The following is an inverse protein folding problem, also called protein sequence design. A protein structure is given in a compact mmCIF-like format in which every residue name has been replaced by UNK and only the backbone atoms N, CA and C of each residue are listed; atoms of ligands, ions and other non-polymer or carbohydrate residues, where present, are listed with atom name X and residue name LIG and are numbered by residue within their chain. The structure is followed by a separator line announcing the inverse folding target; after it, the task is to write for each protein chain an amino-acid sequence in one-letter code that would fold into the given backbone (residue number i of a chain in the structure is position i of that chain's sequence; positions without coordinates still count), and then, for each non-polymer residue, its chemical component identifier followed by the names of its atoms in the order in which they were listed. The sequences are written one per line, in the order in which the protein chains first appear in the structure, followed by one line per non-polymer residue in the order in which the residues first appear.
data_IF_555042521495
#
_entry.id   IF_555042521495
#
_cell.length_a   1.000
_cell.length_b   1.000
_cell.length_c   1.000
_cell.angle_alpha   90.00
_cell.angle_beta   90.00
_cell.angle_gamma   90.00
#
_symmetry.space_group_name_H-M   'P 1'
#
loop_
_entity.id
_entity.type
_entity.pdbx_description
1 polymer ?
#
# COMPACT_ATOMS: atom_id res chain seq x y z
N UNK A 1 -4.75 -45.16 1.62
CA UNK A 1 -5.39 -44.10 0.52
C UNK A 1 -4.62 -42.69 1.10
N UNK A 2 -3.46 -42.67 1.93
CA UNK A 2 -2.86 -41.59 2.58
C UNK A 2 -1.89 -40.63 1.33
N UNK A 3 -1.28 -41.74 0.34
CA UNK A 3 -0.36 -40.80 -0.86
C UNK A 3 -0.45 -39.99 -1.82
N UNK A 4 -2.21 -40.02 -1.90
CA UNK A 4 -2.50 -39.04 -2.91
C UNK A 4 -3.12 -37.26 -2.04
N UNK A 5 -3.42 -37.52 -1.11
CA UNK A 5 -3.18 -35.83 -0.23
C UNK A 5 -1.85 -35.10 -0.13
N UNK A 6 -1.15 -36.18 0.31
CA UNK A 6 0.50 -35.32 0.69
C UNK A 6 1.21 -34.89 -1.37
N UNK A 7 1.05 -35.45 -2.27
CA UNK A 7 1.09 -34.66 -3.33
C UNK A 7 0.38 -34.03 -3.85
N UNK A 8 -0.83 -33.56 -3.53
CA UNK A 8 -2.02 -31.92 -4.08
C UNK A 8 -1.02 -30.83 -2.74
N UNK A 9 -0.65 -31.59 -1.58
CA UNK A 9 -0.09 -30.33 -0.63
C UNK A 9 1.41 -30.23 -1.31
N UNK A 10 2.45 -30.85 -1.72
CA UNK A 10 3.72 -30.75 -2.37
C UNK A 10 3.96 -29.88 -3.49
N UNK A 11 2.60 -29.75 -4.09
CA UNK A 11 2.35 -29.06 -5.48
C UNK A 11 1.89 -27.78 -5.11
N UNK A 12 1.12 -27.41 -4.00
CA UNK A 12 0.48 -25.86 -3.65
C UNK A 12 2.03 -25.53 -2.88
N UNK A 13 2.49 -26.04 -1.95
CA UNK A 13 3.87 -25.54 -1.52
C UNK A 13 4.84 -24.98 -2.83
N UNK A 14 4.95 -26.03 -4.13
CA UNK A 14 5.97 -25.55 -5.04
C UNK A 14 5.29 -24.44 -5.76
N UNK A 15 4.18 -24.57 -5.85
CA UNK A 15 4.23 -23.17 -6.48
C UNK A 15 3.84 -22.26 -6.03
N UNK A 16 3.93 -22.08 -4.46
CA UNK A 16 4.16 -20.87 -3.75
C UNK A 16 5.47 -20.51 -3.91
N UNK A 17 6.30 -21.45 -3.31
CA UNK A 17 8.05 -21.85 -3.80
C UNK A 17 8.12 -20.67 -5.80
N UNK A 18 7.70 -21.23 -6.57
CA UNK A 18 7.77 -20.42 -7.49
C UNK A 18 7.40 -19.01 -7.67
N UNK A 19 6.54 -19.12 -6.69
CA UNK A 19 5.61 -17.26 -7.07
C UNK A 19 6.93 -16.59 -6.36
N UNK A 20 7.15 -16.75 -5.05
CA UNK A 20 8.12 -15.90 -4.07
C UNK A 20 9.36 -16.07 -4.47
N UNK A 21 9.86 -17.47 -5.43
CA UNK A 21 10.85 -17.05 -5.77
C UNK A 21 10.90 -16.60 -7.33
N UNK A 22 10.06 -16.42 -7.85
CA UNK A 22 9.54 -15.47 -9.06
C UNK A 22 9.46 -13.53 -8.80
N UNK A 23 9.37 -13.52 -7.19
CA UNK A 23 9.06 -11.95 -6.54
C UNK A 23 10.40 -11.45 -6.45
N UNK A 24 11.18 -12.72 -5.68
CA UNK A 24 12.44 -12.47 -5.41
C UNK A 24 13.49 -12.09 -7.07
N UNK A 25 13.29 -12.82 -7.30
CA UNK A 25 14.38 -12.75 -9.04
C UNK A 25 13.69 -11.27 -9.58
N UNK A 26 12.53 -10.97 -9.48
CA UNK A 26 11.89 -9.49 -9.69
C UNK A 26 12.67 -8.51 -9.37
N UNK A 27 12.89 -8.37 -7.59
CA UNK A 27 13.11 -8.05 -6.92
C UNK A 27 14.43 -7.37 -7.12
N UNK A 28 15.30 -8.44 -7.21
CA UNK A 28 16.50 -8.60 -7.56
C UNK A 28 16.87 -7.82 -9.31
N UNK A 29 16.00 -7.81 -10.08
CA UNK A 29 16.27 -7.52 -11.31
C UNK A 29 15.31 -5.98 -11.20
N UNK A 30 14.95 -5.26 -10.07
CA UNK A 30 14.69 -4.03 -9.81
C UNK A 30 15.71 -3.53 -8.80
N UNK A 31 16.81 -4.05 -9.01
CA UNK A 31 18.38 -3.94 -8.26
C UNK A 31 18.07 -3.62 -7.19
N UNK A 32 17.40 -4.64 -5.77
CA UNK A 32 17.75 -4.54 -4.52
C UNK A 32 19.07 -5.25 -4.07
N UNK A 33 19.46 -4.70 -3.54
CA UNK A 33 21.27 -5.26 -3.05
C UNK A 33 20.69 -6.39 -1.90
N UNK A 34 21.48 -7.17 -2.06
CA UNK A 34 21.56 -8.38 -1.00
C UNK A 34 21.51 -7.83 0.13
N UNK A 35 22.96 -7.51 0.39
CA UNK A 35 23.05 -6.38 1.66
C UNK A 35 22.67 -5.55 2.82
N UNK A 36 21.33 -5.30 2.00
CA UNK A 36 20.23 -4.42 3.11
C UNK A 36 19.62 -5.26 3.38
N UNK A 37 19.14 -6.64 3.07
CA UNK A 37 18.29 -7.58 3.94
C UNK A 37 18.81 -7.77 5.58
N UNK A 38 17.89 -7.26 6.65
CA UNK A 38 18.37 -7.24 8.03
C UNK A 38 17.83 -9.31 8.39
N UNK A 39 18.93 -10.15 8.66
CA UNK A 39 18.66 -11.22 9.29
C UNK A 39 17.81 -11.20 10.58
N UNK A 40 17.02 -10.28 10.43
CA UNK A 40 15.88 -10.29 11.40
C UNK A 40 14.10 -10.20 10.93
N UNK A 41 13.62 -10.83 10.99
CA UNK A 41 12.23 -11.18 10.53
C UNK A 41 12.11 -10.28 11.78
N UNK A 42 11.09 -9.15 10.90
CA UNK A 42 10.31 -7.96 11.46
C UNK A 42 10.77 -7.31 13.01
N UNK A 43 11.75 -6.42 12.94
CA UNK A 43 11.83 -5.28 13.62
C UNK A 43 11.55 -4.03 12.82
N UNK A 44 10.41 -3.11 13.15
CA UNK A 44 9.87 -1.90 12.82
C UNK A 44 11.06 -1.02 11.80
N UNK A 45 10.65 -1.06 9.97
CA UNK A 45 11.51 -0.92 9.20
C UNK A 45 12.05 0.20 9.39
N UNK A 46 12.26 1.07 9.56
CA UNK A 46 12.52 2.33 9.61
C UNK A 46 13.79 2.75 8.23
N UNK A 47 12.48 3.00 7.04
CA UNK A 47 13.26 3.25 5.99
C UNK A 47 13.72 4.44 5.60
N UNK A 48 12.94 5.41 6.60
CA UNK A 48 12.90 6.85 5.70
C UNK A 48 13.45 7.73 6.62
N UNK A 49 14.82 7.24 7.04
CA UNK A 49 15.56 8.34 7.88
C UNK A 49 17.17 8.03 7.70
N UNK A 50 17.34 7.59 6.02
CA UNK A 50 18.97 8.14 5.89
C UNK A 50 19.18 8.18 4.16
N UNK A 51 18.45 9.45 3.76
CA UNK A 51 19.10 10.47 2.47
C UNK A 51 20.48 10.26 2.77
N UNK A 52 21.42 9.64 2.56
CA UNK A 52 23.16 10.11 2.38
C UNK A 52 22.93 10.59 0.91
N UNK A 53 23.14 11.71 1.14
CA UNK A 53 23.75 12.44 -0.21
C UNK A 53 24.94 11.96 -0.53
N UNK A 54 24.69 10.98 -1.60
CA UNK A 54 25.13 10.53 -2.28
C UNK A 54 24.86 11.46 -3.66
N UNK A 55 26.03 11.92 -4.22
CA UNK A 55 26.20 12.82 -5.37
C UNK A 55 25.85 12.53 -6.75
N UNK A 56 24.88 11.84 -6.94
CA UNK A 56 24.37 11.72 -8.25
C UNK A 56 23.21 12.49 -9.49
N UNK A 57 24.12 13.55 -9.51
CA UNK A 57 23.39 14.99 -10.65
C UNK A 57 22.60 14.26 -11.58
N UNK A 58 21.67 13.57 -11.81
CA UNK A 58 20.66 13.08 -12.65
C UNK A 58 20.24 14.39 -12.58
N UNK A 59 19.78 14.76 -13.68
CA UNK A 59 19.38 15.34 -14.46
C UNK A 59 18.05 15.32 -14.45
N UNK A 60 17.48 16.86 -14.51
CA UNK A 60 15.77 17.15 -14.36
C UNK A 60 14.99 16.76 -12.87
N UNK A 61 14.88 17.46 -12.05
CA UNK A 61 13.94 17.94 -11.34
C UNK A 61 12.89 18.39 -12.17
N UNK A 62 11.77 17.86 -12.44
CA UNK A 62 10.66 18.22 -12.74
C UNK A 62 10.10 18.85 -11.66
N UNK A 63 9.84 20.10 -11.09
CA UNK A 63 9.05 20.33 -10.21
C UNK A 63 7.31 21.31 -10.68
N UNK A 64 6.57 20.78 -10.58
CA UNK A 64 4.80 21.58 -10.93
C UNK A 64 4.60 22.07 -9.43
N UNK A 65 3.64 22.93 -9.18
CA UNK A 65 2.77 23.36 -7.68
C UNK A 65 1.11 23.35 -8.34
N UNK A 66 0.53 22.79 -7.20
CA UNK A 66 -0.77 22.91 -7.61
C UNK A 66 -1.49 23.34 -6.08
N UNK A 67 -2.93 23.80 -6.31
CA UNK A 67 -3.23 24.57 -5.16
C UNK A 67 -5.07 23.85 -5.32
N UNK A 68 -5.95 23.99 -4.33
CA UNK A 68 -7.41 23.90 -4.36
C UNK A 68 -7.80 22.43 -4.50
N UNK A 69 -6.64 21.65 -4.34
CA UNK A 69 -6.90 20.16 -4.24
C UNK A 69 -7.47 19.18 -3.22
N UNK A 70 -8.65 18.56 -3.63
CA UNK A 70 -9.37 18.09 -2.64
C UNK A 70 -9.15 16.45 -2.85
N UNK A 71 -9.03 15.70 -3.75
CA UNK A 71 -9.14 15.03 -3.72
C UNK A 71 -7.69 14.51 -4.88
N UNK A 72 -6.66 13.44 -4.54
CA UNK A 72 -6.05 12.78 -5.69
C UNK A 72 -6.19 11.82 -5.97
N UNK A 73 -5.54 11.14 -6.91
CA UNK A 73 -5.36 9.66 -7.77
C UNK A 73 -4.22 9.86 -8.06
N UNK A 74 -3.74 8.57 -7.87
CA UNK A 74 -2.41 8.10 -8.16
C UNK A 74 -2.28 6.60 -8.56
N UNK A 75 -1.76 6.33 -9.86
CA UNK A 75 -1.15 5.49 -10.61
C UNK A 75 0.00 4.95 -10.81
N UNK A 76 0.88 4.36 -10.34
CA UNK A 76 1.85 3.63 -10.43
C UNK A 76 1.98 2.15 -10.80
N UNK A 77 2.49 2.33 -12.06
CA UNK A 77 2.42 1.06 -13.26
C UNK A 77 3.47 0.12 -12.60
N UNK A 78 4.76 1.31 -12.74
CA UNK A 78 6.42 0.30 -12.86
C UNK A 78 7.03 1.44 -11.95
N UNK A 79 6.99 2.18 -11.12
CA UNK A 79 7.52 3.26 -10.81
C UNK A 79 7.53 3.64 -9.36
N UNK A 80 7.87 4.16 -8.44
CA UNK A 80 7.41 4.41 -7.14
C UNK A 80 7.28 6.08 -7.08
N UNK A 81 5.94 6.53 -6.27
CA UNK A 81 5.43 7.22 -6.04
C UNK A 81 5.47 7.11 -4.24
N UNK A 82 6.10 8.69 -4.06
CA UNK A 82 6.21 8.78 -2.58
C UNK A 82 5.36 10.04 -2.17
N UNK A 83 4.62 10.23 -1.80
CA UNK A 83 4.14 11.33 -0.74
C UNK A 83 4.54 11.49 0.79
N UNK A 84 5.11 12.67 0.65
CA UNK A 84 5.79 13.39 2.01
C UNK A 84 5.10 14.67 2.24
N UNK A 85 5.06 14.60 3.97
CA UNK A 85 4.42 16.04 3.81
C UNK A 85 5.46 17.20 4.08
N UNK A 86 5.04 18.46 4.57
CA UNK A 86 5.89 19.36 4.71
C UNK A 86 4.90 20.64 6.14
N UNK A 87 5.76 20.63 6.69
CA UNK A 87 5.07 22.14 7.35
C UNK A 87 5.26 23.46 6.54
N UNK A 88 3.72 23.11 6.34
CA UNK A 88 3.47 24.97 5.15
C UNK A 88 2.06 25.63 5.39
N UNK A 89 1.88 26.75 5.94
CA UNK A 89 0.69 27.50 5.80
C UNK A 89 -0.30 27.01 4.37
N UNK A 90 0.67 27.22 3.48
CA UNK A 90 -0.16 27.27 2.30
C UNK A 90 -0.49 26.05 1.41
N UNK A 91 -1.90 26.15 1.09
CA UNK A 91 -2.67 24.99 0.32
C UNK A 91 -1.71 24.83 -1.22
N UNK A 92 -0.65 23.80 -1.01
CA UNK A 92 -0.05 23.84 -2.68
C UNK A 92 0.85 22.46 -2.35
N UNK A 93 -0.01 21.51 -3.24
CA UNK A 93 0.92 20.34 -3.71
C UNK A 93 2.14 20.39 -4.63
N UNK A 94 3.46 20.22 -4.36
CA UNK A 94 4.19 20.11 -5.16
C UNK A 94 4.66 18.66 -5.78
N UNK A 95 5.13 18.67 -6.78
CA UNK A 95 5.31 17.42 -7.47
C UNK A 95 6.95 17.73 -8.38
N UNK A 96 7.92 16.87 -7.89
CA UNK A 96 8.92 16.42 -7.94
C UNK A 96 9.39 15.12 -8.90
N UNK A 97 10.24 14.91 -9.37
CA UNK A 97 10.39 13.36 -10.05
C UNK A 97 12.41 13.77 -9.76
N UNK A 98 12.87 12.20 -9.38
CA UNK A 98 13.88 11.89 -9.41
C UNK A 98 13.92 10.24 -10.54
N UNK A 99 15.23 10.71 -11.42
CA UNK A 99 15.50 9.75 -12.10
C UNK A 99 14.71 9.01 -13.61
N UNK A 100 14.03 10.41 -13.35
CA UNK A 100 12.62 10.31 -14.82
C UNK A 100 12.69 11.58 -15.53
N UNK A 101 12.48 11.37 -17.05
CA UNK A 101 12.37 12.28 -17.84
C UNK A 101 10.80 13.14 -17.18
N UNK A 102 10.38 14.31 -18.02
CA UNK A 102 8.88 14.67 -17.51
C UNK A 102 8.18 13.89 -18.99
N UNK A 103 7.84 13.30 -19.50
CA UNK A 103 7.16 12.66 -20.56
C UNK A 103 6.81 11.22 -20.33
N UNK A 104 7.68 11.15 -18.90
CA UNK A 104 7.35 9.37 -18.31
C UNK A 104 6.44 9.66 -16.97
N UNK A 105 5.70 10.69 -16.74
CA UNK A 105 4.66 11.52 -15.72
C UNK A 105 3.77 12.00 -16.68
N UNK A 106 2.20 11.65 -16.29
CA UNK A 106 1.51 12.57 -16.65
C UNK A 106 0.75 13.08 -15.54
N UNK A 107 0.89 14.80 -15.23
CA UNK A 107 -0.18 15.29 -14.00
C UNK A 107 -1.47 15.90 -14.90
N UNK A 108 -2.22 15.87 -14.11
CA UNK A 108 -3.85 16.62 -14.87
C UNK A 108 -4.61 16.64 -13.55
N UNK A 109 -4.25 18.27 -13.53
CA UNK A 109 -5.65 18.68 -12.55
C UNK A 109 -6.60 18.79 -13.10
N UNK A 110 -8.11 18.37 -12.45
CA UNK A 110 -9.40 18.36 -13.01
C UNK A 110 -10.40 18.58 -12.02
N UNK A 111 -10.68 20.06 -12.15
CA UNK A 111 -11.59 20.70 -11.29
C UNK A 111 -10.85 20.60 -9.60
N UNK A 112 -11.08 19.70 -8.91
CA UNK A 112 -10.18 19.80 -7.24
C UNK A 112 -9.69 18.39 -7.00
N UNK A 113 -9.98 17.39 -8.18
CA UNK A 113 -8.84 16.10 -8.34
C UNK A 113 -7.26 16.53 -8.97
N UNK A 114 -6.36 15.57 -8.53
CA UNK A 114 -5.22 16.20 -9.05
C UNK A 114 -4.58 14.50 -8.75
N UNK A 115 -4.68 14.15 -10.73
CA UNK A 115 -4.49 12.70 -11.37
C UNK A 115 -2.79 12.65 -11.49
N UNK A 116 -1.84 11.90 -10.99
CA UNK A 116 -0.85 11.30 -10.94
C UNK A 116 -0.65 10.23 -11.76
N UNK A 117 -0.07 10.11 -12.70
CA UNK A 117 0.33 8.83 -13.69
C UNK A 117 1.27 8.62 -13.87
N UNK A 118 2.21 7.48 -13.79
CA UNK A 118 3.21 7.14 -14.64
C UNK A 118 3.53 6.39 -15.28
N UNK A 119 4.18 6.91 -16.46
CA UNK A 119 3.83 6.01 -18.16
C UNK A 119 4.71 4.68 -17.75
N UNK A 120 4.30 3.65 -17.82
CA UNK A 120 4.96 2.29 -17.78
C UNK A 120 6.28 1.84 -18.88
N UNK A 121 6.67 2.67 -19.59
CA UNK A 121 7.36 2.24 -20.30
C UNK A 121 8.87 2.32 -20.06
N UNK A 122 9.81 1.30 -19.49
CA UNK A 122 11.29 2.12 -19.19
C UNK A 122 12.20 1.44 -20.19
N UNK A 123 12.80 2.66 -20.31
CA UNK A 123 13.47 2.62 -21.70
C UNK A 123 14.84 1.48 -21.05
N UNK A 124 15.28 0.56 -21.77
CA UNK A 124 16.13 -0.32 -21.89
C UNK A 124 17.55 0.56 -21.17
N UNK A 125 17.91 1.74 -20.94
CA UNK A 125 19.11 2.14 -20.56
C UNK A 125 18.90 2.52 -19.05
N UNK A 126 18.13 2.17 -18.53
CA UNK A 126 17.74 2.51 -16.79
C UNK A 126 17.67 1.52 -16.03
N UNK A 127 18.34 0.26 -16.52
CA UNK A 127 18.44 -0.07 -15.44
C UNK A 127 19.32 -0.02 -14.29
N UNK A 128 19.12 -0.16 -13.43
CA UNK A 128 20.13 0.41 -12.15
C UNK A 128 19.56 1.72 -11.52
N UNK A 129 18.47 2.48 -12.00
CA UNK A 129 18.30 4.19 -10.89
C UNK A 129 16.66 3.98 -10.75
N UNK A 130 16.84 4.22 -9.70
CA UNK A 130 15.68 4.65 -8.96
C UNK A 130 14.93 5.72 -9.83
N UNK A 131 13.71 4.82 -9.72
CA UNK A 131 12.45 6.37 -10.55
C UNK A 131 11.72 6.57 -9.52
N UNK A 132 11.57 7.89 -9.23
CA UNK A 132 10.77 8.07 -8.30
C UNK A 132 10.01 9.30 -8.89
N UNK A 133 8.50 9.48 -8.18
CA UNK A 133 7.73 10.74 -8.28
C UNK A 133 7.58 11.32 -7.20
N UNK A 134 8.25 12.39 -6.09
CA UNK A 134 8.01 12.74 -5.20
C UNK A 134 6.73 14.19 -4.78
N UNK A 135 5.67 13.73 -4.01
CA UNK A 135 4.69 14.39 -4.03
C UNK A 135 4.21 14.54 -2.56
N UNK A 136 4.60 16.43 -2.79
CA UNK A 136 4.89 17.06 -1.31
C UNK A 136 3.99 17.73 -0.94
N UNK A 137 2.67 17.40 0.30
CA UNK A 137 1.78 17.57 0.68
C UNK A 137 1.89 18.83 1.80
N UNK A 138 0.95 19.76 2.11
CA UNK A 138 1.34 20.29 3.52
C UNK A 138 0.65 19.23 4.83
N UNK A 139 1.04 19.37 5.66
CA UNK A 139 1.02 18.22 7.00
C UNK A 139 -0.82 18.51 7.41
N UNK A 140 -1.40 19.25 7.45
CA UNK A 140 -2.11 19.12 7.58
C UNK A 140 -3.85 19.36 7.24
N UNK A 141 -3.51 19.12 5.75
CA UNK A 141 -4.03 18.79 5.11
C UNK A 141 -4.93 17.43 4.60
N UNK A 142 -6.37 17.74 4.81
CA UNK A 142 -7.20 16.96 4.81
C UNK A 142 -7.87 16.89 2.84
N UNK A 143 -7.59 15.92 2.73
CA UNK A 143 -8.30 15.34 1.46
C UNK A 143 -9.59 14.50 1.42
N UNK A 144 -10.97 14.56 0.27
CA UNK A 144 -12.32 13.99 0.40
C UNK A 144 -11.91 12.40 0.14
N UNK A 145 -10.94 12.49 -0.96
CA UNK A 145 -10.58 11.01 -1.28
C UNK A 145 -8.93 11.26 -1.83
N UNK A 146 -8.44 9.78 -1.56
CA UNK A 146 -7.95 9.67 -1.90
C UNK A 146 -7.46 8.06 -2.84
N UNK A 147 -6.99 8.37 -3.74
CA UNK A 147 -7.38 6.77 -4.96
C UNK A 147 -5.89 6.05 -4.91
N UNK A 148 -5.27 5.39 -4.88
CA UNK A 148 -4.38 4.66 -5.45
C UNK A 148 -3.76 3.43 -5.95
N UNK A 149 -3.88 3.36 -7.36
CA UNK A 149 -3.64 2.43 -8.03
C UNK A 149 -2.19 1.64 -8.38
N UNK A 150 -1.58 0.48 -7.99
CA UNK A 150 -0.40 0.35 -8.07
C UNK A 150 -0.09 -1.33 -8.80
N UNK A 151 -0.21 -1.12 -10.23
CA UNK A 151 0.29 -2.02 -10.86
C UNK A 151 0.88 -2.75 -10.18
N UNK A 152 2.88 -2.62 -10.89
CA UNK A 152 3.71 -3.01 -10.29
C UNK A 152 4.89 -2.17 -9.56
N UNK A 153 4.45 -0.98 -9.54
CA UNK A 153 5.19 -0.34 -8.53
C UNK A 153 4.93 -0.23 -7.21
N UNK A 154 5.60 0.95 -6.61
CA UNK A 154 5.10 1.25 -4.90
C UNK A 154 4.17 2.87 -5.24
N UNK A 155 3.39 2.30 -4.06
CA UNK A 155 3.02 3.90 -3.38
C UNK A 155 3.00 3.95 -2.15
N UNK A 156 3.94 5.16 -1.37
CA UNK A 156 3.94 5.44 -0.07
C UNK A 156 3.55 6.53 0.53
N UNK A 157 3.03 6.61 1.54
CA UNK A 157 2.49 7.98 1.94
C UNK A 157 3.38 7.65 3.48
N UNK A 158 3.95 9.24 3.80
CA UNK A 158 4.50 9.16 5.19
C UNK A 158 3.07 9.63 6.57
N UNK A 159 2.09 10.51 5.68
CA UNK A 159 1.21 11.03 6.56
C UNK A 159 0.14 10.99 5.75
N UNK A 160 -1.24 10.74 5.63
CA UNK A 160 -2.32 11.35 4.85
C UNK A 160 -3.20 11.33 6.01
N UNK A 161 -4.18 11.92 5.94
CA UNK A 161 -5.59 12.12 5.84
C UNK A 161 -6.89 12.49 5.07
N UNK A 162 -7.60 11.84 4.86
CA UNK A 162 -9.12 11.96 3.82
C UNK A 162 -10.08 11.62 4.22
N UNK A 163 -11.05 11.71 3.74
CA UNK A 163 -12.58 10.79 4.39
C UNK A 163 -12.62 9.41 3.50
N UNK A 164 -12.40 9.35 2.75
CA UNK A 164 -11.99 7.92 1.67
C UNK A 164 -10.97 7.88 1.14
N UNK A 165 -10.31 6.69 1.38
CA UNK A 165 -9.37 5.84 0.74
C UNK A 165 -9.68 4.77 0.22
N UNK A 166 -9.32 4.88 -1.04
CA UNK A 166 -8.90 3.36 -1.69
C UNK A 166 -7.89 2.67 -2.52
N UNK A 167 -7.57 1.59 -2.37
CA UNK A 167 -6.43 1.03 -3.14
C UNK A 167 -6.34 -0.03 -3.39
N UNK A 168 -6.09 0.10 -4.74
CA UNK A 168 -5.61 -1.35 -6.06
C UNK A 168 -4.77 -1.73 -6.09
N UNK A 169 -3.92 -2.86 -5.65
CA UNK A 169 -2.68 -3.21 -5.65
C UNK A 169 -3.04 -4.68 -6.82
N UNK A 170 -1.75 -4.35 -7.64
CA UNK A 170 -2.15 -5.63 -8.40
C UNK A 170 -0.64 -6.43 -8.18
N UNK A 171 0.62 -6.40 -7.90
CA UNK A 171 1.60 -7.21 -8.03
C UNK A 171 2.85 -6.26 -7.38
N UNK A 172 2.25 -4.81 -7.08
CA UNK A 172 2.90 -3.94 -6.98
C UNK A 172 3.14 -3.90 -4.62
N UNK A 173 3.74 -2.48 -4.12
CA UNK A 173 3.53 -2.74 -3.00
C UNK A 173 2.88 -1.01 -2.32
N UNK A 174 1.97 -1.22 -1.53
CA UNK A 174 1.50 0.00 -0.68
C UNK A 174 2.06 0.17 0.63
N UNK A 175 2.67 1.73 1.05
CA UNK A 175 2.88 1.34 2.73
C UNK A 175 2.28 2.68 2.69
N UNK A 176 2.01 2.46 3.80
CA UNK A 176 1.44 3.99 4.40
C UNK A 176 1.40 4.23 5.97
N UNK A 177 2.12 5.20 6.65
CA UNK A 177 2.03 5.53 8.13
C UNK A 177 1.35 6.87 8.74
N UNK A 178 1.11 6.75 9.59
CA UNK A 178 -0.18 7.80 10.20
C UNK A 178 -0.83 8.09 8.81
N UNK A 179 -1.36 7.48 8.70
CA UNK A 179 -3.12 7.45 7.75
C UNK A 179 -3.92 7.88 8.62
N UNK A 180 -5.02 8.58 8.12
CA UNK A 180 -6.71 9.08 8.90
C UNK A 180 -7.48 8.62 7.72
N UNK A 181 -8.26 7.93 7.85
CA UNK A 181 -9.41 7.64 6.75
C UNK A 181 -11.20 7.36 7.54
N UNK A 182 -12.16 7.89 6.87
CA UNK A 182 -13.02 7.69 7.65
C UNK A 182 -14.27 6.22 6.91
N UNK A 183 -13.46 6.18 5.35
CA UNK A 183 -14.01 4.78 4.92
C UNK A 183 -12.71 4.21 4.00
N UNK A 184 -12.29 3.37 4.11
CA UNK A 184 -11.31 2.43 3.92
C UNK A 184 -11.79 1.49 2.41
N UNK A 185 -11.38 1.28 1.26
CA UNK A 185 -11.20 0.22 0.23
C UNK A 185 -9.63 -0.10 0.40
N UNK A 186 -9.84 -1.51 -0.07
CA UNK A 186 -8.24 -2.02 0.24
C UNK A 186 -8.63 -3.21 -1.21
N UNK A 187 -8.15 -3.24 -2.06
CA UNK A 187 -8.03 -4.83 -3.42
C UNK A 187 -6.59 -5.03 -3.66
N UNK A 188 -6.66 -6.31 -2.96
CA UNK A 188 -4.86 -6.48 -3.03
C UNK A 188 -4.91 -8.04 -4.41
N UNK A 189 -4.17 -7.91 -5.10
CA UNK A 189 -3.77 -9.19 -6.14
C UNK A 189 -2.92 -9.95 -5.61
N UNK A 190 -1.86 -9.93 -6.10
CA UNK A 190 -0.53 -10.90 -5.59
C UNK A 190 0.28 -9.66 -4.92
N UNK A 191 0.44 -8.07 -4.80
CA UNK A 191 1.01 -7.54 -4.10
C UNK A 191 1.11 -7.62 -2.56
N UNK A 192 1.73 -6.52 -1.86
CA UNK A 192 1.58 -6.43 -1.04
C UNK A 192 0.96 -5.04 -0.24
N UNK A 193 0.27 -4.78 0.62
CA UNK A 193 -0.11 -3.67 1.25
C UNK A 193 -0.36 -3.65 2.50
N UNK A 194 0.79 -2.72 3.30
CA UNK A 194 0.85 -2.42 4.72
C UNK A 194 0.65 -0.79 5.36
N UNK A 195 -0.21 -0.82 5.97
CA UNK A 195 -0.51 0.60 6.98
C UNK A 195 -0.83 0.39 8.01
N UNK A 196 0.26 1.43 8.75
CA UNK A 196 0.17 1.39 10.21
C UNK A 196 -0.19 2.90 11.07
N UNK A 197 -0.28 2.76 12.09
CA UNK A 197 -0.81 4.01 12.93
C UNK A 197 -2.09 4.34 12.36
N UNK A 198 -3.00 3.92 11.38
CA UNK A 198 -4.66 3.99 11.66
C UNK A 198 -5.39 4.62 12.92
N UNK A 199 -5.88 5.81 12.18
CA UNK A 199 -6.87 6.41 13.02
C UNK A 199 -8.38 5.39 12.69
N UNK A 200 -9.11 5.11 13.65
CA UNK A 200 -10.81 4.67 13.53
C UNK A 200 -11.44 4.80 12.65
N UNK A 201 -10.96 4.06 11.20
CA UNK A 201 -12.57 4.16 10.01
C UNK A 201 -13.53 3.37 10.68
N UNK A 202 -14.53 4.15 10.58
CA UNK A 202 -15.99 3.80 10.47
C UNK A 202 -16.19 2.29 9.11
N UNK A 203 -15.53 1.97 8.43
CA UNK A 203 -16.08 0.74 7.51
C UNK A 203 -14.55 0.49 6.62
N UNK A 204 -13.86 -0.76 6.25
CA UNK A 204 -13.19 -0.91 6.22
C UNK A 204 -13.40 -2.20 4.80
N UNK A 205 -13.20 -2.29 3.85
CA UNK A 205 -13.28 -3.61 2.78
C UNK A 205 -12.29 -3.64 2.45
N UNK A 206 -12.10 -5.04 2.40
CA UNK A 206 -10.56 -5.29 2.21
C UNK A 206 -10.87 -6.86 1.58
N UNK A 207 -10.46 -6.73 -0.23
CA UNK A 207 -10.13 -7.75 -0.43
C UNK A 207 -8.61 -8.71 -0.95
N UNK A 208 -8.36 -9.79 -0.40
CA UNK A 208 -6.94 -10.21 -1.20
C UNK A 208 -7.18 -11.49 -1.57
N UNK A 209 -6.60 -11.40 -3.17
CA UNK A 209 -6.79 -12.41 -3.92
C UNK A 209 -5.92 -13.93 -3.46
N UNK A 210 -4.09 -13.36 -3.52
CA UNK A 210 -3.22 -13.90 -3.91
C UNK A 210 -1.84 -13.02 -2.80
N UNK A 211 -2.03 -11.85 -2.18
CA UNK A 211 -0.95 -11.03 -1.54
C UNK A 211 -1.11 -11.05 -0.62
N UNK A 212 -0.44 -10.22 0.35
CA UNK A 212 -0.62 -9.50 1.79
C UNK A 212 -1.23 -8.80 2.05
N UNK A 213 -2.22 -8.48 2.87
CA UNK A 213 -2.23 -7.32 3.07
C UNK A 213 -2.30 -7.17 5.20
N UNK A 214 -1.49 -6.11 5.31
CA UNK A 214 -1.30 -5.80 6.88
C UNK A 214 -1.82 -4.47 7.20
N UNK A 215 -2.55 -4.40 8.37
CA UNK A 215 -3.39 -2.97 8.87
C UNK A 215 -3.02 -2.87 10.45
N UNK A 216 -2.49 -1.79 10.66
CA UNK A 216 -2.48 -1.29 12.25
C UNK A 216 -3.40 -0.50 12.62
N UNK A 217 -4.79 -0.60 13.68
CA UNK A 217 -5.64 0.56 13.60
C UNK A 217 -5.13 1.10 15.12
N UNK A 218 -5.48 2.04 15.68
CA UNK A 218 -5.91 2.34 16.93
C UNK A 218 -7.04 2.05 17.79
N UNK A 219 -7.31 2.18 18.56
CA UNK A 219 -8.56 1.45 19.57
C UNK A 219 -7.98 0.11 19.97
N UNK A 220 -9.15 -0.67 19.65
CA UNK A 220 -9.85 -1.81 20.56
C UNK A 220 -10.91 -2.73 19.59
N UNK A 221 -10.15 -4.21 19.24
CA UNK A 221 -11.15 -4.80 18.51
C UNK A 221 -12.37 -4.96 18.27
N UNK A 222 -13.21 -4.84 19.63
CA UNK A 222 -14.43 -4.77 20.00
C UNK A 222 -15.68 -3.75 19.60
N UNK A 223 -14.95 -2.62 18.89
CA UNK A 223 -15.11 -1.48 18.60
C UNK A 223 -15.45 -1.76 17.04
N UNK A 224 -15.53 -2.72 16.63
CA UNK A 224 -15.79 -3.63 15.48
C UNK A 224 -16.92 -4.82 15.11
N UNK A 225 -18.14 -4.66 13.88
CA UNK A 225 -18.10 -5.45 13.53
C UNK A 225 -17.33 -6.83 12.44
N UNK A 226 -17.24 -7.60 12.09
CA UNK A 226 -16.40 -8.42 11.52
C UNK A 226 -17.43 -9.63 10.60
N UNK A 227 -17.01 -9.09 9.21
CA UNK A 227 -18.00 -10.13 8.33
C UNK A 227 -16.47 -10.63 8.02
N UNK A 228 -15.96 -11.76 7.39
CA UNK A 228 -14.95 -12.58 6.89
C UNK A 228 -15.44 -13.45 5.83
N UNK A 229 -14.88 -13.71 4.95
CA UNK A 229 -14.59 -14.79 4.12
C UNK A 229 -13.57 -15.14 3.58
N UNK A 230 -12.91 -16.72 3.71
CA UNK A 230 -11.83 -17.29 3.48
C UNK A 230 -12.08 -18.04 2.56
N UNK A 231 -11.28 -18.77 1.39
CA UNK A 231 -11.16 -19.97 0.59
C UNK A 231 -9.80 -20.51 0.97
N UNK A 232 -8.63 -20.04 0.72
CA UNK A 232 -7.85 -21.06 1.15
C UNK A 232 -6.36 -19.95 1.61
N UNK A 233 -6.69 -18.77 2.09
CA UNK A 233 -6.25 -17.62 2.46
C UNK A 233 -6.64 -17.76 4.11
N UNK A 234 -5.68 -16.51 4.68
CA UNK A 234 -5.88 -16.32 6.06
C UNK A 234 -6.27 -14.97 6.54
N UNK A 235 -7.07 -15.01 7.46
CA UNK A 235 -7.63 -13.69 7.84
C UNK A 235 -7.26 -13.77 9.57
N UNK A 236 -6.52 -12.89 10.23
CA UNK A 236 -6.41 -12.47 11.55
C UNK A 236 -6.37 -11.26 11.77
N UNK A 237 -6.84 -11.25 13.36
CA UNK A 237 -6.72 -9.87 14.01
C UNK A 237 -6.64 -10.50 15.40
N UNK A 238 -5.86 -9.08 16.01
CA UNK A 238 -5.15 -9.68 17.19
C UNK A 238 -4.30 -10.72 17.08
N UNK A 239 -3.91 -11.29 16.52
CA UNK A 239 -3.02 -12.96 16.16
C UNK A 239 -3.67 -13.63 16.24
N UNK A 240 -5.15 -13.75 16.31
CA UNK A 240 -6.75 -14.69 16.18
C UNK A 240 -6.90 -14.91 15.00
N UNK A 241 -6.54 -16.41 14.46
CA UNK A 241 -7.32 -16.62 13.14
C UNK A 241 -8.58 -16.67 12.87
N UNK A 242 -9.65 -16.38 12.28
CA UNK A 242 -10.95 -15.77 11.81
C UNK A 242 -10.87 -17.06 10.71
N UNK A 243 -12.68 -17.81 10.93
CA UNK A 243 -12.40 -19.05 10.44
C UNK A 243 -13.08 -18.22 9.06
N UNK A 244 -13.84 -18.41 7.81
CA UNK A 244 -14.69 -18.60 6.85
C UNK A 244 -15.96 -18.84 7.27
N UNK A 245 -16.60 -17.81 6.80
CA UNK A 245 -17.78 -17.91 6.90
C UNK A 245 -18.14 -17.20 8.50
N UNK A 246 -16.97 -16.77 9.13
CA UNK A 246 -17.78 -16.16 10.32
C UNK A 246 -17.93 -14.94 10.71
N UNK A 247 -19.14 -14.85 10.78
CA UNK A 247 -19.87 -13.69 11.11
C UNK A 247 -19.95 -13.30 12.56
N UNK A 248 -19.10 -12.50 13.30
CA UNK A 248 -19.33 -12.16 14.83
C UNK A 248 -19.67 -10.60 13.90
N UNK A 249 -20.92 -10.88 14.51
CA UNK A 249 -21.75 -9.73 14.97
C UNK A 249 -21.03 -9.09 16.61
N UNK A 250 -19.93 -8.95 16.79
CA UNK A 250 -19.72 -7.68 17.95
C UNK A 250 -20.81 -6.63 18.06
N UNK A 251 -21.62 -7.16 18.03
CA UNK A 251 -22.84 -5.64 17.74
C UNK A 251 -22.11 -4.82 19.00
N UNK A 252 -21.32 -4.45 18.91
CA UNK A 252 -20.91 -3.24 20.10
C UNK A 252 -22.85 -2.63 20.65
N UNK A 253 -23.20 -3.37 21.23
CA UNK A 253 -24.26 -2.59 22.26
C UNK A 253 -24.35 -1.00 22.49
N UNK A 254 -22.70 -0.67 22.00
CA UNK A 254 -22.43 0.75 22.21
C UNK A 254 -22.35 1.62 20.85
N UNK A 255 -22.98 1.30 19.76
CA UNK A 255 -23.77 2.10 18.90
C UNK A 255 -23.13 2.90 17.77
N UNK A 256 -21.74 3.03 18.36
CA UNK A 256 -20.62 3.89 16.98
C UNK A 256 -19.80 2.47 16.58
N UNK A 257 -20.18 1.45 16.32
CA UNK A 257 -19.05 0.57 15.97
C UNK A 257 -18.34 0.58 14.92
N UNK A 258 -17.39 0.18 13.97
CA UNK A 258 -17.04 0.54 12.91
C UNK A 258 -17.61 -0.77 11.88
N UNK A 259 -17.15 -1.70 10.79
CA UNK A 259 -17.46 -2.72 10.00
C UNK A 259 -16.44 -2.71 9.72
N UNK A 260 -15.67 -3.91 9.74
CA UNK A 260 -14.78 -4.42 9.11
C UNK A 260 -15.41 -5.85 8.01
N UNK A 261 -15.21 -5.57 6.93
CA UNK A 261 -15.38 -7.10 5.78
C UNK A 261 -13.84 -7.37 5.18
N UNK A 262 -13.68 -8.67 5.03
CA UNK A 262 -12.15 -8.81 4.79
C UNK A 262 -12.53 -10.47 4.02
N UNK A 263 -12.61 -10.20 2.66
CA UNK A 263 -12.33 -11.47 1.35
C UNK A 263 -10.93 -11.96 1.09
N UNK A 264 -10.40 -13.23 2.25
CA UNK A 264 -9.46 -13.42 1.62
C UNK A 264 -9.34 -15.06 0.60
N UNK A 265 -8.86 -15.19 -0.17
CA UNK A 265 -8.96 -16.04 -1.20
C UNK A 265 -7.95 -17.14 -1.10
N UNK A 266 -6.69 -16.45 -1.44
CA UNK A 266 -5.28 -17.38 -1.10
C UNK A 266 -4.22 -16.95 -0.35
N UNK A 267 -4.32 -15.63 -0.20
CA UNK A 267 -3.48 -14.95 0.74
C UNK A 267 -3.87 -14.61 1.98
N UNK A 268 -2.92 -13.65 3.04
CA UNK A 268 -3.18 -12.94 4.04
C UNK A 268 -3.64 -11.95 4.35
N UNK A 269 -4.78 -11.89 5.31
CA UNK A 269 -4.97 -10.74 5.75
C UNK A 269 -4.49 -10.65 7.29
N UNK A 270 -4.21 -9.51 7.68
CA UNK A 270 -3.44 -9.37 9.64
C UNK A 270 -4.47 -7.78 9.73
N UNK A 271 -4.77 -7.65 10.67
CA UNK A 271 -5.26 -6.38 11.59
C UNK A 271 -5.12 -6.76 12.62
N UNK A 272 -4.46 -5.75 13.22
CA UNK A 272 -3.57 -5.46 14.93
C UNK A 272 -4.37 -4.18 15.37
N UNK A 273 -4.70 -4.13 16.40
CA UNK A 273 -4.80 -2.91 17.68
C UNK A 273 -4.21 -2.22 18.24
N UNK A 274 -3.58 -1.24 18.07
CA UNK A 274 -2.26 -0.48 18.89
C UNK A 274 -3.45 0.28 20.41
#
# INVERSE_FOLDING_TARGET
MMKKRWKGLLGICGAIAIVGAGMCIAAVAVGVDRSEIPNQIFPHVRWLHETKNDGDQGTGTYVERYSGIRCLDFRADATSIEIQTQNSTKDRIEISTRGMDKDELDVKKDGSTLEIRTKGKPKIHWIGKSRTVIVTIPKEKKFDQVEGKVGAGSLSFEEIHCDKMELDVGAGAVEAYDFSANEMKVDCGAGSVELFGGNHPSKIDISCMAGAVEMELSGDRTQYDYEVDTSAGSVSVDGSSLKSGYHDNYHSHHGNGGMIHADCKAGSIEIMFA
#
